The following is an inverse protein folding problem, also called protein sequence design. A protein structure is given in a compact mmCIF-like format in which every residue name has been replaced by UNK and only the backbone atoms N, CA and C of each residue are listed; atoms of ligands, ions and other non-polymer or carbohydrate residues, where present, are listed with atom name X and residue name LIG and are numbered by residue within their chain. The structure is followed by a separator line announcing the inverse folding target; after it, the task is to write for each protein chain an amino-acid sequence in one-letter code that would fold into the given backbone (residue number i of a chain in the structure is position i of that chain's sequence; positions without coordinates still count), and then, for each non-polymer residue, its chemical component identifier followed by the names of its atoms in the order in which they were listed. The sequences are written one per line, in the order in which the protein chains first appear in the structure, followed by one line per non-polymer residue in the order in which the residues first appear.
data_IF_954322118070
#
_entry.id   IF_954322118070
#
_cell.length_a   1.000
_cell.length_b   1.000
_cell.length_c   1.000
_cell.angle_alpha   90.00
_cell.angle_beta   90.00
_cell.angle_gamma   90.00
#
_symmetry.space_group_name_H-M   'P 1'
#
loop_
_entity.id
_entity.type
_entity.pdbx_description
1 polymer ?
#
# COMPACT_ATOMS: atom_id res chain seq x y z
N UNK A 1 7.85 -11.38 -14.41
CA UNK A 1 7.38 -10.45 -13.40
C UNK A 1 8.75 -9.23 -13.35
N UNK A 2 7.85 -8.28 -13.11
CA UNK A 2 9.01 -7.11 -13.37
C UNK A 2 9.83 -7.06 -11.95
N UNK A 3 10.89 -6.46 -11.94
CA UNK A 3 12.18 -6.37 -11.18
C UNK A 3 11.78 -5.50 -9.56
N UNK A 4 10.91 -4.52 -9.66
CA UNK A 4 10.50 -3.52 -8.57
C UNK A 4 9.68 -4.55 -7.60
N UNK A 5 8.73 -5.88 -8.23
CA UNK A 5 7.86 -6.34 -7.53
C UNK A 5 9.03 -7.70 -6.92
N UNK A 6 9.99 -8.32 -7.40
CA UNK A 6 10.74 -9.46 -7.07
C UNK A 6 12.14 -8.50 -6.04
N UNK A 7 12.20 -7.27 -5.99
CA UNK A 7 13.18 -6.54 -4.90
C UNK A 7 12.45 -6.64 -3.70
N UNK A 8 10.96 -6.74 -3.40
CA UNK A 8 10.42 -6.35 -2.39
C UNK A 8 10.08 -8.12 -1.99
N UNK A 9 9.98 -8.84 -2.68
CA UNK A 9 9.37 -10.33 -2.51
C UNK A 9 10.24 -10.85 -1.03
N UNK A 10 9.58 -11.28 -0.27
CA UNK A 10 9.91 -12.03 1.82
C UNK A 10 10.39 -10.67 2.34
N UNK A 11 10.02 -9.47 1.85
CA UNK A 11 10.65 -8.65 2.88
C UNK A 11 9.44 -7.76 3.29
N UNK A 12 10.15 -6.32 4.40
CA UNK A 12 9.52 -5.74 5.08
C UNK A 12 9.41 -4.47 3.72
N UNK A 13 8.04 -4.16 3.34
CA UNK A 13 7.51 -2.65 2.84
C UNK A 13 7.41 -1.76 3.76
N UNK A 14 8.22 -0.22 4.15
CA UNK A 14 7.78 0.42 5.20
C UNK A 14 6.62 1.65 4.52
N UNK A 15 5.19 2.05 5.19
CA UNK A 15 4.77 2.82 4.79
C UNK A 15 4.76 4.36 5.73
N UNK A 16 5.83 5.40 4.76
CA UNK A 16 5.94 6.47 5.47
C UNK A 16 4.76 7.46 5.12
N UNK A 17 3.93 7.85 5.90
CA UNK A 17 2.92 8.98 5.67
C UNK A 17 2.59 9.89 6.80
N UNK A 18 2.18 10.84 6.75
CA UNK A 18 1.57 11.56 7.86
C UNK A 18 0.15 12.03 7.08
N UNK A 19 -0.74 12.14 7.88
CA UNK A 19 -1.89 12.61 7.69
C UNK A 19 -1.89 14.40 7.71
N UNK A 20 -2.96 15.46 6.93
CA UNK A 20 -3.29 17.00 7.22
C UNK A 20 -3.22 17.52 8.63
N UNK A 21 -2.05 18.28 9.10
CA UNK A 21 -2.29 18.90 10.31
C UNK A 21 -1.29 17.97 11.34
N UNK A 22 -0.95 16.71 10.67
CA UNK A 22 0.07 16.10 12.07
C UNK A 22 1.56 16.75 11.75
N UNK A 23 2.29 17.11 12.89
CA UNK A 23 3.91 17.41 12.96
C UNK A 23 4.75 17.24 11.86
N UNK A 24 4.73 16.26 11.48
CA UNK A 24 5.75 15.15 10.84
C UNK A 24 5.04 15.36 9.30
N UNK A 25 4.21 15.58 8.69
CA UNK A 25 3.78 15.81 7.15
C UNK A 25 4.88 17.16 6.76
N UNK A 26 5.74 16.90 6.35
CA UNK A 26 7.15 17.33 5.91
C UNK A 26 7.51 16.45 4.64
N UNK A 27 7.66 16.80 3.29
CA UNK A 27 8.52 15.76 2.23
C UNK A 27 9.88 15.21 2.92
N UNK A 28 10.67 16.46 3.19
CA UNK A 28 12.29 15.80 3.95
C UNK A 28 12.08 14.88 4.81
N UNK A 29 10.70 15.37 5.53
CA UNK A 29 10.70 14.25 7.15
C UNK A 29 10.25 13.00 6.56
N UNK A 30 9.53 12.43 5.40
CA UNK A 30 8.98 11.86 4.99
C UNK A 30 10.29 10.86 4.54
N UNK A 31 11.12 11.67 3.75
CA UNK A 31 12.41 11.06 2.72
C UNK A 31 13.48 10.34 3.97
N UNK A 32 13.59 11.24 5.25
CA UNK A 32 14.50 11.13 5.88
C UNK A 32 14.46 9.88 6.72
N UNK A 33 12.76 9.49 7.07
CA UNK A 33 12.37 8.33 8.00
C UNK A 33 12.30 7.34 6.59
N UNK A 34 11.90 7.43 5.43
CA UNK A 34 12.03 6.51 4.63
C UNK A 34 13.62 6.12 4.43
N UNK A 35 14.51 6.49 4.54
CA UNK A 35 16.19 6.52 5.04
C UNK A 35 16.37 5.74 5.89
N UNK A 36 15.50 5.97 6.30
CA UNK A 36 16.18 5.27 8.10
C UNK A 36 15.72 3.87 8.37
N UNK A 37 14.03 3.71 7.53
CA UNK A 37 13.48 2.29 7.00
C UNK A 37 14.66 1.63 6.78
N UNK A 38 15.18 2.02 5.36
CA UNK A 38 15.63 0.83 4.17
C UNK A 38 17.13 0.95 5.03
N UNK A 39 17.56 1.65 5.57
CA UNK A 39 19.16 1.62 6.76
C UNK A 39 18.79 0.12 7.83
N UNK A 40 17.45 -0.04 8.63
CA UNK A 40 16.80 -0.62 8.99
C UNK A 40 16.53 -1.75 8.42
N UNK A 41 16.99 -2.28 7.03
CA UNK A 41 16.55 -3.48 6.09
C UNK A 41 15.55 -3.04 5.88
N UNK A 42 14.39 -2.33 5.55
CA UNK A 42 13.19 -2.00 4.96
C UNK A 42 13.65 -2.40 2.78
N UNK A 43 12.95 -3.48 2.58
CA UNK A 43 13.22 -3.51 0.91
C UNK A 43 12.12 -2.62 0.13
N UNK A 44 11.21 -1.78 0.61
CA UNK A 44 10.40 -1.07 -0.45
C UNK A 44 10.05 0.18 0.76
N UNK A 45 9.28 1.08 0.36
CA UNK A 45 8.77 2.15 1.02
C UNK A 45 7.69 2.28 0.29
N UNK A 46 6.38 2.26 0.50
CA UNK A 46 5.21 3.11 0.67
C UNK A 46 4.65 4.33 0.92
N UNK A 47 4.28 5.54 0.14
CA UNK A 47 3.85 6.68 0.35
C UNK A 47 3.08 7.80 -0.13
N UNK A 48 2.46 8.48 -0.05
CA UNK A 48 1.66 8.96 -0.15
C UNK A 48 1.76 10.62 -0.69
N UNK A 49 1.32 11.35 -1.49
CA UNK A 49 1.36 12.75 -2.32
C UNK A 49 2.82 12.74 -3.38
N UNK A 50 2.72 13.56 -3.99
CA UNK A 50 3.76 14.06 -5.18
C UNK A 50 4.93 14.70 -4.68
N UNK A 51 4.70 15.53 -3.90
CA UNK A 51 6.59 15.58 -2.95
C UNK A 51 6.79 14.68 -2.37
N UNK A 52 6.05 14.12 -1.68
CA UNK A 52 6.81 12.84 -0.56
C UNK A 52 7.28 11.39 -1.89
N UNK A 53 6.58 11.59 -2.74
CA UNK A 53 7.28 10.66 -3.59
C UNK A 53 8.35 10.67 -4.41
N UNK A 54 8.45 12.22 -4.36
CA UNK A 54 9.17 12.75 -5.20
C UNK A 54 10.81 12.78 -4.31
N UNK A 55 10.19 12.91 -3.14
CA UNK A 55 11.59 13.44 -2.13
C UNK A 55 11.86 12.24 -1.50
N UNK A 56 11.32 11.47 -1.64
CA UNK A 56 11.64 9.70 -1.12
C UNK A 56 12.60 9.03 -2.46
N UNK A 57 12.28 9.26 -3.80
CA UNK A 57 12.86 8.28 -4.66
C UNK A 57 14.62 9.26 -4.97
N UNK A 58 13.86 10.04 -4.44
CA UNK A 58 15.79 11.12 -4.85
C UNK A 58 16.80 10.48 -3.98
N UNK A 59 16.23 9.79 -2.33
CA UNK A 59 16.69 9.59 -1.33
C UNK A 59 17.40 7.67 -1.18
N UNK A 60 16.28 6.72 -1.78
CA UNK A 60 16.05 5.51 -1.41
C UNK A 60 16.53 5.30 -2.75
N UNK A 61 16.92 3.83 -2.72
CA UNK A 61 17.29 2.95 -4.13
C UNK A 61 16.49 1.51 -4.07
N UNK A 62 15.42 1.37 -3.11
CA UNK A 62 14.08 0.44 -3.08
C UNK A 62 13.45 0.96 -3.66
N UNK A 63 11.97 0.18 -4.43
CA UNK A 63 11.15 0.23 -4.90
C UNK A 63 10.34 1.14 -4.12
N UNK A 64 9.53 2.26 -4.37
CA UNK A 64 8.54 3.18 -4.17
C UNK A 64 7.02 2.84 -4.89
N UNK A 65 6.12 2.55 -3.78
CA UNK A 65 5.18 2.28 -3.88
C UNK A 65 4.24 3.52 -3.25
N UNK A 66 3.88 4.45 -4.69
CA UNK A 66 3.10 5.60 -4.49
C UNK A 66 1.55 5.56 -4.69
N UNK A 67 1.27 6.46 -3.61
CA UNK A 67 -0.85 7.13 -3.75
C UNK A 67 -0.76 8.22 -3.59
N UNK A 68 -1.56 9.04 -4.10
CA UNK A 68 -2.43 10.05 -3.94
C UNK A 68 -3.84 9.95 -3.42
N UNK A 69 -3.59 10.31 -2.11
CA UNK A 69 -5.00 10.13 -1.02
C UNK A 69 -5.11 11.71 -1.80
N UNK A 70 -6.87 11.69 -2.45
CA UNK A 70 -7.07 13.05 -2.75
C UNK A 70 -9.36 12.73 -2.34
N UNK A 71 -9.33 13.64 -1.25
CA UNK A 71 -10.87 13.34 -0.43
C UNK A 71 -10.52 12.41 0.16
N UNK A 72 -12.07 12.54 1.41
CA UNK A 72 -11.87 11.66 2.96
C UNK A 72 -13.16 10.53 2.28
N UNK A 73 -13.65 10.63 1.25
CA UNK A 73 -15.03 9.68 1.29
C UNK A 73 -14.78 8.58 -0.11
N UNK A 74 -15.57 7.92 -0.38
CA UNK A 74 -15.63 6.98 -1.16
C UNK A 74 -14.74 5.96 -1.71
N UNK A 75 -14.03 6.31 -3.04
CA UNK A 75 -12.72 6.47 -3.27
C UNK A 75 -11.98 7.36 -3.51
N UNK A 76 -10.74 7.30 -2.78
CA UNK A 76 -9.74 8.63 -2.30
C UNK A 76 -8.54 8.36 -2.32
N UNK A 77 -8.30 6.99 -2.26
CA UNK A 77 -6.78 6.47 -2.81
C UNK A 77 -6.31 6.36 -4.09
N UNK A 78 -5.73 7.21 -4.72
CA UNK A 78 -5.60 7.72 -6.09
C UNK A 78 -6.36 7.32 -6.54
N UNK A 79 -7.44 8.17 -6.66
CA UNK A 79 -8.85 7.48 -7.08
C UNK A 79 -9.13 7.78 -8.58
N UNK A 80 -8.00 8.78 -8.99
CA UNK A 80 -8.54 8.50 -10.62
C UNK A 80 -6.97 7.91 -11.60
N UNK A 81 -7.46 7.40 -12.84
CA UNK A 81 -6.32 7.37 -13.76
C UNK A 81 -5.42 8.71 -14.10
N UNK A 82 -5.66 10.02 -13.93
CA UNK A 82 -4.72 11.36 -13.69
C UNK A 82 -3.87 11.13 -12.18
N UNK A 83 -4.60 10.83 -11.31
CA UNK A 83 -3.51 11.11 -9.75
C UNK A 83 -2.77 9.42 -9.93
N UNK A 84 -2.83 8.49 -10.74
CA UNK A 84 -2.06 7.22 -10.88
C UNK A 84 -0.94 7.64 -11.73
N UNK A 85 -1.07 8.42 -12.77
CA UNK A 85 -0.21 8.78 -13.91
C UNK A 85 0.65 10.13 -12.95
N UNK A 86 0.10 10.90 -12.39
CA UNK A 86 0.59 12.18 -11.51
C UNK A 86 1.92 11.35 -10.52
N UNK A 87 1.63 10.09 -9.68
CA UNK A 87 2.18 9.56 -8.98
C UNK A 87 3.81 8.55 -9.85
N UNK A 88 3.03 7.94 -11.10
CA UNK A 88 4.25 7.38 -11.96
C UNK A 88 5.26 8.66 -12.26
N UNK A 89 4.50 9.56 -12.68
CA UNK A 89 5.65 10.57 -12.93
C UNK A 89 6.43 11.51 -11.74
N UNK A 90 5.75 11.37 -10.38
CA UNK A 90 7.02 11.84 -9.45
C UNK A 90 7.61 10.66 -9.39
N UNK A 91 8.22 9.46 -9.76
CA UNK A 91 9.12 8.64 -9.70
C UNK A 91 8.34 7.34 -8.76
N UNK A 92 7.53 6.77 -8.55
CA UNK A 92 6.75 5.83 -8.28
C UNK A 92 7.20 4.73 -8.96
N UNK A 93 8.02 3.95 -8.18
CA UNK A 93 8.02 2.36 -9.17
C UNK A 93 6.92 1.11 -9.43
N UNK A 94 5.70 1.69 -8.08
CA UNK A 94 4.59 0.80 -8.58
C UNK A 94 3.81 1.69 -7.67
N UNK A 95 2.52 1.73 -8.52
CA UNK A 95 1.18 2.43 -8.23
C UNK A 95 0.33 1.66 -7.64
N UNK A 96 -0.58 2.31 -6.33
CA UNK A 96 -1.49 1.75 -5.92
C UNK A 96 -2.43 2.68 -5.97
N UNK A 97 -3.23 1.31 -6.35
CA UNK A 97 -4.76 2.09 -6.28
C UNK A 97 -5.98 1.55 -6.24
N UNK A 98 -6.97 2.55 -5.20
CA UNK A 98 -8.34 1.72 -4.46
C UNK A 98 -8.67 0.34 -5.83
N UNK A 99 -9.03 -0.56 -5.53
CA UNK A 99 -9.38 -1.67 -6.10
C UNK A 99 -11.13 -1.73 -5.74
N UNK A 100 -11.12 -1.68 -5.08
CA UNK A 100 -12.79 -1.85 -4.84
C UNK A 100 -14.26 -1.26 -5.71
N UNK A 101 -15.58 -1.90 -5.56
CA UNK A 101 -16.47 -2.05 -6.07
C UNK A 101 -16.73 -0.66 -6.17
N UNK A 102 -16.42 0.25 -5.80
CA UNK A 102 -17.25 1.83 -5.24
C UNK A 102 -16.58 2.45 -6.54
N UNK A 103 -17.94 3.70 -7.08
CA UNK A 103 -17.70 4.10 -8.29
C UNK A 103 -16.63 5.42 -8.19
N UNK A 104 -15.67 5.23 -9.20
CA UNK A 104 -14.76 6.16 -9.45
C UNK A 104 -14.65 7.45 -9.70
N UNK A 105 -14.62 8.70 -9.33
CA UNK A 105 -14.95 10.01 -9.75
C UNK A 105 -14.56 10.24 -11.05
N UNK A 106 -13.73 9.75 -11.92
CA UNK A 106 -13.56 9.96 -12.98
C UNK A 106 -14.33 9.21 -14.36
N UNK A 107 -15.18 8.76 -13.48
CA UNK A 107 -16.02 7.61 -14.35
C UNK A 107 -15.80 5.91 -14.60
N UNK A 108 -14.14 5.95 -14.95
CA UNK A 108 -13.28 4.92 -15.27
C UNK A 108 -14.06 3.47 -14.25
N UNK A 109 -14.06 2.30 -14.94
CA UNK A 109 -13.69 1.28 -14.08
C UNK A 109 -12.34 0.59 -14.19
N UNK A 110 -12.11 -0.02 -12.55
CA UNK A 110 -11.20 -0.72 -12.31
C UNK A 110 -10.00 -1.22 -13.61
N UNK A 111 -10.88 -2.17 -14.21
CA UNK A 111 -9.89 -2.06 -15.58
C UNK A 111 -9.52 -1.77 -16.36
N UNK A 112 -10.63 -0.54 -16.85
CA UNK A 112 -10.07 0.32 -17.93
C UNK A 112 -8.73 1.59 -17.24
N UNK A 113 -8.84 1.42 -16.38
CA UNK A 113 -7.41 2.40 -15.11
C UNK A 113 -6.11 1.31 -15.60
N UNK A 114 -6.30 0.34 -14.90
CA UNK A 114 -5.28 -0.69 -14.89
C UNK A 114 -4.88 -1.18 -16.64
N UNK A 115 -5.28 -1.28 -17.38
CA UNK A 115 -5.38 -1.09 -18.80
C UNK A 115 -4.70 0.36 -19.91
N UNK A 116 -4.82 0.92 -19.22
CA UNK A 116 -4.28 2.71 -19.60
C UNK A 116 -3.17 2.77 -18.85
N UNK A 117 -3.05 2.00 -17.64
CA UNK A 117 -1.28 2.45 -16.94
C UNK A 117 -0.50 1.46 -17.40
N UNK A 118 -0.59 -0.10 -17.63
CA UNK A 118 -0.14 -0.96 -18.17
C UNK A 118 0.20 -0.54 -19.99
N UNK A 119 -0.48 -0.17 -20.33
CA UNK A 119 0.08 0.47 -22.08
C UNK A 119 1.06 1.77 -21.70
N UNK A 120 1.08 2.44 -20.47
CA UNK A 120 2.40 3.43 -20.30
C UNK A 120 3.53 2.50 -19.26
N UNK A 121 3.14 1.60 -19.17
CA UNK A 121 4.15 0.48 -18.69
C UNK A 121 4.82 0.68 -17.32
N UNK A 122 3.15 1.19 -16.59
CA UNK A 122 2.94 1.23 -15.35
C UNK A 122 3.16 0.13 -14.07
N UNK A 123 3.31 -0.48 -13.06
CA UNK A 123 2.99 -1.63 -12.29
C UNK A 123 2.12 -1.24 -11.15
N UNK A 124 0.82 -1.91 -11.41
CA UNK A 124 -0.11 -1.54 -10.97
C UNK A 124 -0.13 -2.33 -9.67
N UNK A 125 -0.40 -2.25 -8.07
CA UNK A 125 -1.18 -2.75 -6.87
C UNK A 125 -2.46 -2.55 -6.88
N UNK A 126 -3.21 -3.29 -6.80
CA UNK A 126 -4.67 -3.38 -6.05
C UNK A 126 -4.92 -3.03 -4.79
N UNK A 127 -5.07 -2.05 -4.20
CA UNK A 127 -5.78 -1.95 -2.59
C UNK A 127 -7.58 -2.40 -2.54
N UNK A 128 -7.20 -3.60 -1.70
CA UNK A 128 -8.93 -4.44 -1.53
C UNK A 128 -9.26 -4.33 -0.67
N UNK A 129 -10.59 -4.46 -0.58
CA UNK A 129 -10.95 -4.33 1.01
C UNK A 129 -11.77 -5.55 1.19
N UNK A 130 -12.06 -6.17 -0.07
CA UNK A 130 -12.54 -7.66 0.34
C UNK A 130 -12.09 -8.83 -0.90
N UNK A 131 -12.54 -10.20 -0.71
CA UNK A 131 -12.32 -10.95 -1.71
C UNK A 131 -12.48 -10.95 -2.93
N UNK A 132 -13.71 -10.16 -3.00
CA UNK A 132 -14.58 -10.01 -4.72
C UNK A 132 -13.48 -8.83 -4.91
N UNK A 133 -13.19 -7.85 -4.34
CA UNK A 133 -12.09 -6.87 -4.90
C UNK A 133 -11.27 -7.50 -5.00
N UNK A 134 -10.34 -8.34 -4.73
CA UNK A 134 -9.08 -9.43 -5.30
C UNK A 134 -9.57 -9.80 -6.92
N UNK A 135 -10.94 -10.65 -6.56
CA UNK A 135 -10.95 -11.48 -7.94
C UNK A 135 -11.09 -10.72 -8.90
N UNK A 136 -11.68 -9.35 -8.45
CA UNK A 136 -11.97 -8.06 -9.92
C UNK A 136 -10.89 -7.70 -10.20
N UNK A 137 -9.51 -7.33 -9.16
CA UNK A 137 -8.24 -7.08 -9.71
C UNK A 137 -7.38 -7.81 -10.18
N UNK A 138 -7.35 -9.26 -9.72
CA UNK A 138 -6.94 -10.68 -10.94
C UNK A 138 -7.42 -10.19 -12.38
N UNK A 139 -8.80 -10.41 -12.43
CA UNK A 139 -9.44 -10.48 -13.52
C UNK A 139 -9.12 -9.32 -14.83
N UNK A 140 -8.80 -8.18 -13.92
CA UNK A 140 -8.54 -6.65 -14.73
C UNK A 140 -6.59 -7.16 -15.34
N UNK A 141 -6.32 -7.92 -14.31
CA UNK A 141 -4.44 -8.14 -14.86
C UNK A 141 -3.54 -6.91 -13.92
N UNK A 142 -3.82 -6.95 -12.98
CA UNK A 142 -3.23 -6.32 -12.07
C UNK A 142 -1.76 -6.78 -11.53
N UNK A 143 -0.75 -6.23 -11.33
CA UNK A 143 0.34 -7.05 -10.87
C UNK A 143 0.33 -7.23 -9.35
N UNK A 144 -0.23 -6.70 -8.54
CA UNK A 144 0.09 -7.05 -7.24
C UNK A 144 -1.54 -6.79 -6.40
N UNK A 145 -1.90 -7.88 -5.47
CA UNK A 145 -3.09 -7.20 -5.19
C UNK A 145 -2.90 -7.30 -3.59
N UNK A 146 -3.23 -6.74 -2.55
CA UNK A 146 -3.48 -6.33 -0.93
C UNK A 146 -4.41 -6.04 -0.02
N UNK A 147 -4.18 -6.66 1.22
CA UNK A 147 -5.43 -6.13 1.86
C UNK A 147 -5.21 -5.29 2.53
N UNK A 148 -5.10 -4.06 2.08
CA UNK A 148 -4.90 -2.42 2.51
C UNK A 148 -6.07 -1.84 2.82
N UNK A 149 -7.34 -2.30 2.29
CA UNK A 149 -9.10 -1.61 2.76
C UNK A 149 -9.63 -2.50 3.70
N UNK A 150 -9.02 -3.83 3.81
CA UNK A 150 -9.62 -4.59 4.54
C UNK A 150 -10.35 -3.99 5.81
N UNK A 151 -11.54 -3.80 6.18
CA UNK A 151 -12.14 -3.48 7.42
C UNK A 151 -12.15 -1.84 7.24
N UNK A 152 -12.27 -1.00 6.11
CA UNK A 152 -12.26 0.29 5.90
C UNK A 152 -13.70 0.45 4.80
N UNK A 153 -14.14 -0.18 4.12
CA UNK A 153 -14.65 -0.59 3.45
C UNK A 153 -16.40 -0.79 3.18
N UNK A 154 -16.80 -1.37 5.08
CA UNK A 154 -17.75 -1.93 5.16
C UNK A 154 -17.91 -3.25 4.84
N UNK A 155 -17.14 -3.95 3.80
CA UNK A 155 -17.87 -5.11 3.60
C UNK A 155 -17.00 -6.29 4.39
N UNK A 156 -15.99 -5.95 4.98
CA UNK A 156 -15.21 -6.95 6.23
C UNK A 156 -15.61 -6.47 7.11
N UNK A 157 -15.22 -7.01 8.53
CA UNK A 157 -15.50 -6.23 9.39
C UNK A 157 -13.95 -5.95 9.58
N UNK A 158 -13.97 -4.89 10.90
CA UNK A 158 -12.22 -4.02 11.50
C UNK A 158 -11.65 -4.89 12.05
N UNK A 159 -10.70 -5.88 12.09
CA UNK A 159 -10.11 -6.50 13.04
C UNK A 159 -9.05 -5.83 13.20
N UNK A 160 -9.01 -5.88 15.03
CA UNK A 160 -7.60 -5.31 15.99
C UNK A 160 -6.46 -5.58 15.10
N UNK A 161 -6.28 -6.51 14.44
CA UNK A 161 -5.02 -6.38 13.71
C UNK A 161 -5.21 -6.71 12.33
N UNK A 162 -3.65 -8.00 11.51
CA UNK A 162 -4.23 -7.76 9.99
C UNK A 162 -5.14 -8.97 9.70
N UNK A 163 -5.99 -9.04 8.75
CA UNK A 163 -6.85 -9.12 7.80
C UNK A 163 -6.10 -10.88 7.80
N UNK A 164 -5.60 -11.77 8.36
CA UNK A 164 -5.57 -13.12 8.16
C UNK A 164 -6.48 -14.34 7.60
N UNK A 165 -7.37 -14.00 7.63
CA UNK A 165 -8.63 -14.66 6.61
C UNK A 165 -8.18 -14.07 5.13
N UNK A 166 -8.76 -13.03 5.31
CA UNK A 166 -8.49 -12.65 3.91
C UNK A 166 -7.11 -12.33 2.88
N UNK A 167 -6.28 -12.70 4.24
CA UNK A 167 -4.59 -12.96 3.61
C UNK A 167 -4.89 -14.31 2.58
N UNK A 168 -5.13 -15.22 3.65
CA UNK A 168 -4.79 -16.41 3.28
C UNK A 168 -6.03 -16.94 1.84
N UNK A 169 -7.04 -16.14 2.09
CA UNK A 169 -8.04 -16.84 0.92
C UNK A 169 -7.42 -15.93 -0.60
N UNK A 170 -6.66 -15.03 -0.57
CA UNK A 170 -5.73 -14.28 -1.31
C UNK A 170 -4.88 -15.11 -1.89
N UNK A 171 -4.05 -15.90 -1.24
CA UNK A 171 -2.78 -16.60 -1.22
C UNK A 171 -3.05 -17.87 -1.88
N UNK A 172 -4.59 -18.14 -1.62
CA UNK A 172 -5.12 -19.82 -1.66
C UNK A 172 -5.49 -19.60 -3.48
N UNK A 173 -6.46 -18.58 -3.32
CA UNK A 173 -6.90 -18.26 -4.82
C UNK A 173 -6.22 -18.04 -5.80
N UNK A 174 -5.29 -17.19 -5.44
CA UNK A 174 -4.20 -16.39 -6.63
C UNK A 174 -2.11 -17.00 -6.25
N UNK A 175 -2.28 -18.02 -6.64
CA UNK A 175 -0.93 -18.50 -6.47
C UNK A 175 -0.15 -18.10 -7.42
N UNK A 176 0.02 -17.92 -8.50
CA UNK A 176 0.65 -16.82 -9.45
C UNK A 176 0.88 -15.11 -9.34
N UNK A 177 -0.09 -14.38 -8.02
CA UNK A 177 -0.23 -12.89 -8.26
C UNK A 177 0.45 -13.04 -6.82
N UNK A 178 1.42 -12.06 -6.89
CA UNK A 178 2.09 -11.72 -5.29
C UNK A 178 1.01 -10.82 -4.76
N UNK A 179 0.70 -11.63 -3.59
CA UNK A 179 -0.33 -11.21 -2.20
C UNK A 179 0.47 -9.98 -1.31
N UNK A 180 0.36 -9.35 -1.03
CA UNK A 180 0.74 -8.26 -0.02
C UNK A 180 -0.19 -8.37 0.93
N UNK A 181 0.22 -8.45 2.48
CA UNK A 181 -0.80 -8.23 3.62
C UNK A 181 -0.18 -6.69 4.06
N UNK A 182 -1.63 -5.79 3.84
CA UNK A 182 -1.41 -4.66 4.78
C UNK A 182 -2.72 -4.02 5.70
N UNK A 183 -2.01 -3.39 6.80
CA UNK A 183 -3.24 -2.90 7.87
C UNK A 183 -3.13 -3.49 8.82
N UNK A 184 -2.88 -2.70 10.20
CA UNK A 184 -3.14 -2.97 11.37
C UNK A 184 -1.91 -4.27 11.71
N UNK A 185 -0.57 -4.15 10.92
CA UNK A 185 0.46 -5.22 11.92
C UNK A 185 1.33 -3.98 12.68
N UNK A 186 0.96 -4.40 13.47
CA UNK A 186 1.45 -3.41 15.18
C UNK A 186 2.80 -3.98 15.80
N UNK A 187 2.90 -5.47 15.52
CA UNK A 187 4.16 -6.52 15.93
C UNK A 187 5.13 -7.33 15.05
N UNK A 188 6.13 -7.23 15.46
CA UNK A 188 6.98 -7.82 15.05
C UNK A 188 6.67 -10.01 14.54
N UNK A 189 5.72 -9.94 15.51
CA UNK A 189 5.23 -11.62 15.55
C UNK A 189 3.94 -11.83 14.44
N UNK A 190 3.13 -10.47 14.27
CA UNK A 190 2.26 -10.85 13.33
C UNK A 190 3.15 -10.42 11.91
N UNK A 191 4.03 -9.65 11.99
CA UNK A 191 4.98 -9.66 10.74
C UNK A 191 5.38 -11.06 10.59
N UNK A 192 6.16 -11.89 11.11
CA UNK A 192 6.64 -13.27 11.51
C UNK A 192 5.32 -14.30 11.00
N UNK A 193 4.23 -14.39 11.47
CA UNK A 193 3.08 -15.09 10.82
C UNK A 193 2.43 -14.72 9.37
N UNK A 194 2.53 -13.33 8.91
CA UNK A 194 2.38 -12.82 8.11
C UNK A 194 2.98 -13.40 6.86
N UNK A 195 4.38 -13.57 6.65
CA UNK A 195 5.15 -14.03 5.63
C UNK A 195 4.88 -15.75 5.85
N UNK A 196 5.28 -16.03 7.45
CA UNK A 196 5.17 -17.74 7.28
C UNK A 196 3.45 -18.13 6.65
N UNK A 197 2.60 -17.25 6.70
CA UNK A 197 1.21 -17.57 5.68
C UNK A 197 1.69 -17.86 4.08
N UNK A 198 3.00 -17.28 3.80
CA UNK A 198 2.94 -17.35 2.75
C UNK A 198 2.77 -16.12 1.77
N UNK A 199 2.84 -14.70 2.26
CA UNK A 199 2.71 -13.18 1.58
C UNK A 199 4.19 -13.25 1.05
N UNK A 200 3.89 -12.65 0.20
CA UNK A 200 4.87 -12.03 -1.11
C UNK A 200 5.74 -10.95 -0.29
N UNK A 201 5.00 -9.76 0.47
CA UNK A 201 5.74 -8.77 1.09
C UNK A 201 4.92 -8.74 2.21
N UNK A 202 4.71 -7.76 3.39
CA UNK A 202 4.45 -6.89 4.18
C UNK A 202 4.31 -5.60 4.22
N UNK A 203 3.54 -4.91 4.42
CA UNK A 203 3.60 -3.19 4.49
C UNK A 203 3.23 -2.58 5.77
N UNK A 204 4.24 -2.18 6.46
CA UNK A 204 3.53 -2.10 7.75
C UNK A 204 4.05 -0.29 7.93
N UNK A 205 3.10 0.50 8.19
CA UNK A 205 2.79 1.96 8.82
C UNK A 205 3.09 1.90 9.93
N UNK A 206 1.45 2.62 10.66
CA UNK A 206 1.78 3.03 11.79
C UNK A 206 2.74 2.58 12.76
N UNK A 207 2.60 1.35 13.30
CA UNK A 207 3.44 1.00 14.08
C UNK A 207 5.28 0.98 13.88
N UNK A 208 5.81 1.69 12.67
CA UNK A 208 7.23 2.38 12.81
C UNK A 208 6.89 3.99 12.41
N UNK A 209 6.23 4.36 11.80
CA UNK A 209 6.39 5.83 11.06
C UNK A 209 5.28 6.35 11.83
N UNK A 210 4.37 5.86 12.61
CA UNK A 210 3.62 7.14 13.58
C UNK A 210 3.85 7.20 15.03
N UNK A 211 4.82 8.21 15.35
CA UNK A 211 4.95 8.23 16.37
C UNK A 211 3.95 8.70 17.43
N UNK A 212 3.21 9.32 16.82
CA UNK A 212 1.66 9.97 17.56
C UNK A 212 0.65 8.93 18.28
N UNK A 213 0.82 7.89 17.49
CA UNK A 213 -0.39 6.59 17.35
C UNK A 213 0.51 5.90 18.24
N UNK A 214 1.70 5.29 18.65
CA UNK A 214 2.55 5.09 18.87
C UNK A 214 2.31 5.17 20.30
N UNK A 215 2.92 6.61 20.61
CA UNK A 215 3.07 6.94 21.88
C UNK A 215 1.63 7.02 22.79
N UNK A 216 0.57 7.25 21.74
CA UNK A 216 -0.76 6.90 22.88
C UNK A 216 -0.83 5.62 23.41
N UNK A 217 -0.67 4.56 22.32
CA UNK A 217 -0.29 3.03 22.89
C UNK A 217 0.03 2.89 23.95
N UNK A 218 1.36 3.45 24.23
CA UNK A 218 2.02 3.08 25.52
C UNK A 218 1.37 4.33 26.38
N UNK A 219 0.69 5.33 26.19
CA UNK A 219 0.27 6.19 27.17
C UNK A 219 -1.09 5.33 27.95
N UNK A 220 -1.84 4.76 26.93
CA UNK A 220 -2.92 3.76 27.68
C UNK A 220 -2.76 3.01 28.35
N UNK A 221 -1.60 2.82 28.65
CA UNK A 221 -0.93 1.60 29.51
C UNK A 221 -0.43 2.04 30.91
N UNK A 222 -0.60 3.42 30.81
CA UNK A 222 -0.74 4.34 32.48
C UNK A 222 -1.67 4.23 33.59
#
# INVERSE_FOLDING_TARGET
MHQAIEKIRGGLVVSCQAYPGEPLRHPETMAQMAMAAVEGGAVGIRCQGLADIAAIKGQVSVPVIGIWKDGEEGVYITPTLRHARCCAAAGADIIAIDATGRPRPDGLTYAETVRALHDEGVIVMADCGSFADAERAVEAGTDIISTTLSGYTGERPKTDGPDFELLGQMIEAFPDVPVLCEGRIHTPDQLHQIMAAGAWAAVVGTAITHPTTITRWFEAKL
#
